data_IF_929980340953
#
_entry.id   IF_929980340953
#
_cell.length_a   1.000
_cell.length_b   1.000
_cell.length_c   1.000
_cell.angle_alpha   90.00
_cell.angle_beta   90.00
_cell.angle_gamma   90.00
#
_symmetry.space_group_name_H-M   'P 1'
#
loop_
_entity.id
_entity.type
_entity.pdbx_description
1 polymer ?
#
# COMPACT_ATOMS: atom_id res chain seq x y z
N UNK A 1 -9.37 13.13 39.33
CA UNK A 1 -8.33 14.65 39.80
C UNK A 1 -9.19 16.02 39.80
N UNK A 2 -9.58 16.29 39.12
CA UNK A 2 -10.49 17.81 39.26
C UNK A 2 -12.07 17.50 39.69
N UNK A 3 -12.32 16.12 39.49
CA UNK A 3 -13.29 15.87 40.08
C UNK A 3 -13.35 15.62 41.77
N UNK A 4 -12.10 15.69 42.39
CA UNK A 4 -11.78 15.33 43.54
C UNK A 4 -11.59 16.75 44.36
N UNK A 5 -11.46 17.90 43.40
CA UNK A 5 -11.66 19.02 44.34
C UNK A 5 -12.74 19.76 44.20
N UNK A 6 -14.10 19.13 43.43
CA UNK A 6 -15.19 18.93 43.30
C UNK A 6 -15.79 19.24 45.02
N UNK A 7 -15.68 17.85 44.97
CA UNK A 7 -16.40 17.26 46.47
C UNK A 7 -16.43 18.25 47.33
N UNK A 8 -14.55 18.50 48.18
CA UNK A 8 -14.81 19.71 48.93
C UNK A 8 -14.86 20.97 49.01
N UNK A 9 -15.37 21.54 47.69
CA UNK A 9 -15.96 22.47 47.70
C UNK A 9 -17.00 23.14 48.14
N UNK A 10 -18.04 21.36 47.77
CA UNK A 10 -19.16 21.47 47.76
C UNK A 10 -20.05 21.51 49.09
N UNK A 11 -18.81 20.50 50.04
CA UNK A 11 -18.31 20.28 51.31
C UNK A 11 -18.27 21.58 52.17
N UNK A 12 -17.88 22.33 51.58
CA UNK A 12 -17.29 24.01 52.40
C UNK A 12 -18.53 24.94 52.25
N UNK A 13 -19.27 24.81 50.58
CA UNK A 13 -20.37 25.58 50.64
C UNK A 13 -21.59 25.28 51.58
N UNK A 14 -21.33 23.43 51.35
CA UNK A 14 -22.46 23.21 52.62
C UNK A 14 -22.35 23.64 53.91
N UNK A 15 -20.82 23.47 54.47
CA UNK A 15 -20.68 23.81 55.83
C UNK A 15 -21.11 25.17 56.21
N UNK A 16 -20.98 25.80 55.09
CA UNK A 16 -21.52 27.59 55.60
C UNK A 16 -22.84 27.75 55.35
N UNK A 17 -23.13 26.90 54.51
CA UNK A 17 -25.32 26.74 54.60
C UNK A 17 -26.04 26.11 55.98
N UNK A 18 -25.05 25.50 56.50
CA UNK A 18 -25.90 24.81 58.17
C UNK A 18 -25.61 26.46 58.75
N UNK A 19 -24.36 27.51 58.93
CA UNK A 19 -24.64 28.36 59.93
C UNK A 19 -25.71 29.86 59.40
N UNK A 20 -26.62 29.62 60.68
CA UNK A 20 -27.50 30.52 60.89
C UNK A 20 -27.20 31.76 61.10
N UNK A 21 -27.80 32.85 60.40
CA UNK A 21 -27.11 34.18 60.73
C UNK A 21 -27.59 34.85 62.42
N UNK A 22 -28.39 34.38 63.03
CA UNK A 22 -29.08 34.49 64.32
C UNK A 22 -27.64 34.09 65.36
N UNK A 23 -26.93 33.09 64.92
CA UNK A 23 -25.83 32.43 65.78
C UNK A 23 -24.57 33.48 65.51
N UNK A 24 -24.52 34.04 64.62
CA UNK A 24 -23.86 34.87 64.15
C UNK A 24 -23.60 35.62 65.27
N UNK A 25 -24.61 35.87 65.30
CA UNK A 25 -25.19 37.34 66.44
C UNK A 25 -25.02 36.82 67.72
N UNK A 26 -25.18 35.75 68.51
CA UNK A 26 -24.92 35.17 69.44
C UNK A 26 -23.64 35.07 69.28
N UNK A 27 -22.37 34.88 68.91
CA UNK A 27 -21.15 33.99 68.90
C UNK A 27 -20.94 35.75 69.40
N UNK A 28 -21.15 36.95 68.12
CA UNK A 28 -21.11 38.03 68.62
C UNK A 28 -20.97 38.65 69.53
N UNK A 29 -22.14 38.29 70.58
CA UNK A 29 -22.57 38.91 71.88
C UNK A 29 -21.50 38.54 73.12
N UNK A 30 -20.65 36.87 73.44
CA UNK A 30 -20.16 37.11 74.21
C UNK A 30 -18.76 37.41 74.21
N UNK A 31 -19.01 37.94 75.43
CA UNK A 31 -17.62 38.52 76.29
C UNK A 31 -16.45 37.72 76.04
N UNK A 32 -16.58 36.73 76.78
CA UNK A 32 -15.53 35.91 76.46
C UNK A 32 -16.03 34.04 75.57
N UNK A 33 -15.84 34.17 74.98
CA UNK A 33 -16.10 32.99 74.15
C UNK A 33 -15.35 31.55 74.50
N UNK A 34 -15.70 30.59 73.75
CA UNK A 34 -15.09 28.96 74.49
C UNK A 34 -13.84 29.47 73.46
N UNK A 35 -12.75 28.61 73.64
CA UNK A 35 -11.28 28.93 73.67
C UNK A 35 -11.41 28.53 72.34
N UNK A 36 -12.25 27.23 71.65
CA UNK A 36 -12.01 26.70 70.19
C UNK A 36 -12.86 27.31 69.48
N UNK A 37 -14.06 28.39 69.75
CA UNK A 37 -14.66 29.41 69.24
C UNK A 37 -13.75 30.38 68.67
N UNK A 38 -12.48 30.67 69.46
CA UNK A 38 -11.52 31.82 69.20
C UNK A 38 -10.68 31.02 68.46
N UNK A 39 -10.07 29.92 68.23
CA UNK A 39 -9.08 29.58 67.48
C UNK A 39 -9.55 29.58 65.86
N UNK A 40 -10.96 29.12 65.80
CA UNK A 40 -11.68 29.15 64.72
C UNK A 40 -11.59 30.27 63.94
N UNK A 41 -12.31 31.45 64.68
CA UNK A 41 -12.39 32.48 63.93
C UNK A 41 -10.74 33.21 64.14
N UNK A 42 -9.69 33.00 64.56
CA UNK A 42 -8.09 33.15 63.70
C UNK A 42 -7.89 32.37 62.87
N UNK A 43 -7.92 31.01 62.45
CA UNK A 43 -8.11 30.57 61.30
C UNK A 43 -9.03 31.48 60.22
N UNK A 44 -10.41 31.81 60.84
CA UNK A 44 -10.81 32.76 59.49
C UNK A 44 -10.25 34.03 59.40
N UNK A 45 -9.49 34.57 60.00
CA UNK A 45 -8.67 35.59 59.93
C UNK A 45 -7.36 35.76 59.37
N UNK A 46 -6.61 34.35 59.37
CA UNK A 46 -5.94 33.91 58.45
C UNK A 46 -6.13 33.58 57.46
N UNK A 47 -7.25 33.21 56.72
CA UNK A 47 -7.86 32.89 55.40
C UNK A 47 -7.73 34.11 55.02
N UNK A 48 -8.80 35.33 55.64
CA UNK A 48 -8.95 36.50 55.00
C UNK A 48 -7.55 37.19 55.21
N UNK A 49 -6.80 36.90 55.36
CA UNK A 49 -5.19 37.80 55.22
C UNK A 49 -5.85 39.66 56.47
N UNK A 50 -6.10 39.24 57.55
CA UNK A 50 -6.33 40.33 58.66
C UNK A 50 -5.50 40.20 59.80
N UNK A 51 -5.15 41.08 60.03
CA UNK A 51 -4.24 41.42 61.29
C UNK A 51 -4.15 40.27 62.79
N UNK A 52 -3.64 39.90 63.08
CA UNK A 52 -3.67 38.48 64.07
C UNK A 52 -3.20 39.71 65.59
N UNK A 53 -3.11 39.68 66.33
CA UNK A 53 -2.60 40.27 67.29
C UNK A 53 -1.19 39.10 67.87
N UNK A 54 -0.27 40.07 68.64
CA UNK A 54 1.25 38.85 69.04
C UNK A 54 0.62 37.77 69.17
N UNK A 55 1.67 37.22 68.89
CA UNK A 55 1.40 35.74 69.32
C UNK A 55 2.15 35.28 71.27
N UNK A 56 1.67 35.60 71.63
CA UNK A 56 1.89 35.29 73.34
C UNK A 56 1.09 33.43 73.58
N UNK A 57 2.73 33.37 74.19
CA UNK A 57 2.10 31.73 74.59
C UNK A 57 1.05 31.54 75.82
N UNK A 58 -0.27 30.49 75.64
CA UNK A 58 -0.83 30.21 77.27
C UNK A 58 -0.26 28.99 77.61
N UNK A 59 0.05 29.23 78.87
CA UNK A 59 0.39 27.84 79.17
C UNK A 59 -0.55 26.96 80.20
N UNK A 60 -1.66 27.42 80.20
CA UNK A 60 -3.05 26.66 80.56
C UNK A 60 -3.72 26.24 79.44
N UNK A 61 -3.74 26.93 78.55
CA UNK A 61 -4.28 26.28 77.48
C UNK A 61 -2.82 25.42 76.39
N UNK A 62 -2.17 25.19 76.63
CA UNK A 62 -0.79 24.92 75.73
C UNK A 62 -1.27 25.03 74.19
N UNK A 63 -1.53 26.74 73.98
CA UNK A 63 -1.78 26.85 72.50
C UNK A 63 -1.16 28.28 72.97
N UNK A 64 -1.48 29.30 71.42
CA UNK A 64 -1.04 30.69 71.73
C UNK A 64 -2.30 31.35 72.09
N UNK A 65 -2.20 32.34 72.43
CA UNK A 65 -3.23 33.20 72.81
C UNK A 65 -4.26 34.08 71.56
N UNK A 66 -5.45 33.35 71.53
CA UNK A 66 -6.42 34.06 70.39
C UNK A 66 -6.32 35.43 70.25
N UNK A 67 -6.75 35.67 69.11
CA UNK A 67 -6.76 37.55 68.40
C UNK A 67 -8.53 37.50 68.46
N UNK A 68 -9.05 37.42 69.56
CA UNK A 68 -10.45 37.83 69.71
C UNK A 68 -10.65 38.88 69.17
N UNK A 69 -10.09 40.17 69.48
CA UNK A 69 -10.04 41.60 69.51
C UNK A 69 -10.48 42.07 67.96
N UNK A 70 -9.97 40.98 67.10
CA UNK A 70 -9.42 41.16 65.57
C UNK A 70 -10.76 40.30 65.10
N UNK A 71 -10.98 39.17 65.84
CA UNK A 71 -12.34 38.46 65.11
C UNK A 71 -13.49 39.21 65.31
N UNK A 72 -13.60 39.94 66.00
CA UNK A 72 -14.81 40.71 66.75
C UNK A 72 -15.32 41.87 65.96
N UNK A 73 -14.05 42.54 65.48
CA UNK A 73 -14.42 43.60 64.44
C UNK A 73 -14.36 43.21 62.89
N UNK A 74 -14.06 41.65 62.83
CA UNK A 74 -14.13 41.10 61.60
C UNK A 74 -16.01 40.31 61.51
N UNK A 75 -16.09 39.88 62.86
CA UNK A 75 -17.55 39.30 63.03
C UNK A 75 -18.73 40.75 62.62
N UNK A 76 -18.23 41.83 63.12
CA UNK A 76 -18.71 43.39 63.49
C UNK A 76 -18.77 43.75 62.15
N UNK A 77 -18.01 43.76 61.00
CA UNK A 77 -17.86 43.66 59.74
C UNK A 77 -19.35 43.67 58.67
N UNK A 78 -20.16 44.56 58.59
CA UNK A 78 -21.65 44.03 57.47
C UNK A 78 -20.84 43.30 56.49
N UNK A 79 -21.54 41.98 56.19
CA UNK A 79 -21.63 41.19 55.21
C UNK A 79 -20.71 40.03 55.62
N UNK A 80 -20.27 39.83 56.77
CA UNK A 80 -18.84 38.59 56.98
C UNK A 80 -19.66 36.92 56.36
N UNK A 81 -20.96 36.74 56.27
CA UNK A 81 -21.04 35.43 55.39
C UNK A 81 -21.15 35.56 54.16
N UNK A 82 -21.80 37.03 53.63
CA UNK A 82 -21.77 36.94 52.08
C UNK A 82 -19.87 37.20 51.50
N UNK A 83 -19.32 36.99 52.57
CA UNK A 83 -17.93 37.46 52.28
C UNK A 83 -17.05 35.80 52.74
N UNK A 84 -17.80 35.11 53.41
CA UNK A 84 -17.30 33.75 53.57
C UNK A 84 -17.79 32.94 51.81
N UNK A 85 -19.32 33.67 51.79
CA UNK A 85 -19.78 32.45 50.40
C UNK A 85 -18.99 32.85 49.09
N UNK A 86 -18.68 33.99 48.69
CA UNK A 86 -17.56 34.99 48.23
C UNK A 86 -16.59 35.24 48.25
N UNK A 87 -15.80 33.86 48.93
CA UNK A 87 -14.41 33.79 49.25
C UNK A 87 -13.51 33.42 48.20
N UNK A 88 -12.62 34.29 47.71
CA UNK A 88 -11.62 34.05 46.62
C UNK A 88 -10.99 32.99 46.92
N UNK A 89 -11.12 31.59 46.08
CA UNK A 89 -10.57 30.60 46.89
C UNK A 89 -8.63 30.05 45.95
N UNK A 90 -8.83 30.84 44.77
CA UNK A 90 -7.40 30.98 44.14
C UNK A 90 -6.54 32.05 44.66
N UNK A 91 -7.31 32.77 45.87
CA UNK A 91 -6.47 34.01 46.72
C UNK A 91 -5.07 33.09 47.81
N UNK A 92 -5.29 31.96 48.63
CA UNK A 92 -4.56 31.39 49.00
C UNK A 92 -3.45 30.80 49.03
N UNK A 93 -2.30 31.24 49.54
CA UNK A 93 -0.98 31.11 49.39
C UNK A 93 -0.46 29.66 50.38
N UNK A 94 0.61 28.96 50.33
CA UNK A 94 1.50 27.68 50.74
C UNK A 94 1.31 28.45 52.34
N UNK A 95 1.97 29.87 52.35
CA UNK A 95 2.08 30.42 53.32
C UNK A 95 0.68 30.31 54.50
N UNK A 96 -0.30 30.84 53.89
CA UNK A 96 -1.51 31.08 54.44
C UNK A 96 -2.13 29.61 55.08
N UNK A 97 -1.59 28.48 54.29
CA UNK A 97 -2.05 26.58 55.12
C UNK A 97 -0.76 26.70 55.41
N UNK A 98 0.07 26.81 55.86
CA UNK A 98 1.32 26.98 56.48
C UNK A 98 0.90 27.08 57.95
N UNK A 99 0.41 28.56 58.05
CA UNK A 99 -0.15 29.49 59.37
C UNK A 99 -1.49 28.58 59.33
N UNK A 100 -2.29 28.16 59.20
CA UNK A 100 -3.49 26.99 59.50
C UNK A 100 -2.82 26.08 60.10
N UNK A 101 -2.14 25.49 59.68
CA UNK A 101 -1.40 23.57 60.05
C UNK A 101 -1.29 23.85 61.64
N UNK A 102 -1.03 24.78 62.43
CA UNK A 102 -0.93 24.40 64.16
C UNK A 102 -2.54 24.60 64.61
N UNK A 103 -3.32 24.93 63.81
CA UNK A 103 -4.87 25.22 64.66
C UNK A 103 -5.20 23.86 64.35
N UNK A 104 -5.72 23.64 62.92
CA UNK A 104 -6.00 22.64 62.09
C UNK A 104 -5.63 21.06 62.87
N UNK A 105 -4.08 21.01 62.62
CA UNK A 105 -3.67 20.17 63.33
C UNK A 105 -3.81 19.67 64.91
N UNK A 106 -4.77 20.83 65.96
CA UNK A 106 -4.89 20.45 67.34
C UNK A 106 -6.08 19.81 67.44
N UNK A 107 -5.38 18.46 68.33
CA UNK A 107 -6.37 17.46 68.20
C UNK A 107 -7.72 17.53 68.83
N UNK A 108 -8.04 18.66 69.65
CA UNK A 108 -9.59 19.54 69.89
C UNK A 108 -9.89 20.14 68.82
N UNK A 109 -9.51 20.63 67.64
CA UNK A 109 -9.91 21.21 66.58
C UNK A 109 -10.51 20.06 65.63
N UNK A 110 -11.97 19.40 66.22
CA UNK A 110 -12.77 18.51 65.29
C UNK A 110 -13.97 19.14 65.86
N UNK A 111 -14.91 18.37 64.36
CA UNK A 111 -16.47 18.55 64.29
C UNK A 111 -16.92 18.18 65.59
N UNK A 112 -16.95 17.33 66.74
CA UNK A 112 -17.38 16.66 68.06
C UNK A 112 -17.59 17.36 68.97
N UNK A 113 -16.29 18.21 69.17
CA UNK A 113 -15.94 19.21 70.05
C UNK A 113 -16.51 20.69 69.48
N UNK A 114 -16.76 20.87 68.41
CA UNK A 114 -17.25 22.07 67.88
C UNK A 114 -18.49 22.13 68.53
N UNK A 115 -19.21 20.85 67.87
CA UNK A 115 -20.63 21.30 67.89
C UNK A 115 -20.89 21.04 69.83
N UNK A 116 -20.10 20.74 70.41
CA UNK A 116 -20.27 20.10 72.06
C UNK A 116 -19.91 22.08 72.26
N UNK A 117 -19.21 22.91 71.95
CA UNK A 117 -19.19 24.01 72.12
C UNK A 117 -20.35 25.39 71.70
N UNK A 118 -20.71 25.30 70.06
CA UNK A 118 -21.30 25.84 69.57
C UNK A 118 -21.92 25.24 68.34
N UNK A 119 -22.66 24.71 67.79
CA UNK A 119 -23.33 23.99 67.10
C UNK A 119 -22.75 24.80 65.66
N UNK A 120 -23.12 25.91 65.42
CA UNK A 120 -23.04 27.10 64.67
C UNK A 120 -21.77 27.54 64.28
N UNK A 121 -21.01 27.43 65.08
CA UNK A 121 -18.97 27.21 64.74
C UNK A 121 -18.48 26.12 63.88
N UNK A 122 -19.60 25.11 64.07
CA UNK A 122 -19.07 23.71 63.53
C UNK A 122 -18.71 23.51 61.96
N UNK A 123 -19.91 24.77 61.33
CA UNK A 123 -19.82 24.59 60.02
C UNK A 123 -18.66 25.97 59.59
N UNK A 124 -18.12 26.27 60.65
CA UNK A 124 -17.34 27.50 60.02
C UNK A 124 -16.02 27.14 60.25
N UNK A 125 -15.51 25.66 61.05
CA UNK A 125 -14.61 24.45 61.53
C UNK A 125 -14.19 23.93 59.68
N UNK A 126 -15.69 22.94 59.77
CA UNK A 126 -15.62 22.46 58.68
C UNK A 126 -15.22 23.08 57.11
N UNK A 127 -15.77 24.54 57.03
CA UNK A 127 -15.40 25.60 56.02
C UNK A 127 -13.72 25.81 55.77
N UNK A 128 -13.00 26.08 57.17
CA UNK A 128 -11.73 26.30 57.19
C UNK A 128 -10.76 24.89 57.07
N UNK A 129 -11.10 23.87 57.32
CA UNK A 129 -10.70 22.62 56.69
C UNK A 129 -10.75 22.50 55.45
N UNK A 130 -11.83 22.64 54.72
CA UNK A 130 -12.31 21.92 53.55
C UNK A 130 -11.46 23.13 52.90
N UNK A 131 -11.34 24.56 52.96
CA UNK A 131 -10.44 25.62 52.35
C UNK A 131 -8.96 25.21 52.06
N UNK A 132 -8.15 24.31 53.24
CA UNK A 132 -7.10 23.85 53.02
C UNK A 132 -6.70 22.59 52.21
N UNK A 133 -7.47 21.99 52.19
CA UNK A 133 -7.77 20.53 51.45
C UNK A 133 -7.75 21.06 49.71
N UNK A 134 -8.52 21.99 49.84
CA UNK A 134 -8.73 22.75 48.05
C UNK A 134 -7.47 22.75 48.09
N UNK A 135 -6.50 23.68 48.55
CA UNK A 135 -5.93 24.44 48.30
C UNK A 135 -4.68 23.05 47.86
N UNK A 136 -4.29 22.04 48.30
CA UNK A 136 -3.08 21.26 48.05
C UNK A 136 -3.41 20.24 46.99
N UNK A 137 -5.06 20.73 46.94
CA UNK A 137 -5.43 19.41 45.59
C UNK A 137 -5.31 20.73 44.39
N UNK A 138 -5.81 21.39 44.82
CA UNK A 138 -5.41 22.68 43.17
C UNK A 138 -4.07 23.22 42.92
N UNK A 139 -3.36 23.04 43.82
CA UNK A 139 -1.79 23.17 43.36
C UNK A 139 -1.44 22.10 42.57
N UNK A 140 -2.07 20.54 42.80
CA UNK A 140 -1.49 19.48 41.99
C UNK A 140 -2.72 19.07 40.82
N UNK A 141 -3.62 20.41 40.40
CA UNK A 141 -4.78 20.01 39.36
C UNK A 141 -4.03 21.31 38.38
N UNK A 142 -3.79 22.73 38.66
CA UNK A 142 -3.63 23.36 37.56
C UNK A 142 -2.43 23.32 36.78
N UNK A 143 -1.32 22.50 37.54
CA UNK A 143 -0.36 22.16 36.28
C UNK A 143 -0.83 21.37 35.39
N UNK A 144 -1.06 20.59 35.53
CA UNK A 144 -2.21 19.13 34.70
C UNK A 144 -2.95 19.82 34.19
N UNK A 145 -3.96 20.92 34.18
CA UNK A 145 -5.04 21.49 33.59
C UNK A 145 -4.06 22.07 32.35
N UNK A 146 -2.95 22.64 32.49
CA UNK A 146 -2.41 23.59 31.77
C UNK A 146 -1.62 22.63 30.87
N UNK A 147 -1.09 21.71 31.21
CA UNK A 147 -0.28 20.62 30.43
C UNK A 147 -1.14 20.30 29.16
N UNK A 148 -2.54 19.43 30.12
CA UNK A 148 -3.72 19.03 28.98
C UNK A 148 -4.16 19.79 28.25
N UNK A 149 -4.54 21.29 28.35
CA UNK A 149 -4.70 22.15 26.89
C UNK A 149 -3.51 22.17 26.35
N UNK A 150 -2.14 22.36 26.52
CA UNK A 150 -1.35 22.26 26.02
C UNK A 150 -1.60 21.24 24.48
N UNK A 151 -1.54 20.27 25.36
CA UNK A 151 -1.30 18.89 24.87
C UNK A 151 -2.30 18.53 24.30
N UNK A 152 -3.72 19.14 24.41
CA UNK A 152 -5.08 19.13 23.32
C UNK A 152 -4.68 20.02 22.05
N UNK A 153 -4.21 21.27 21.88
CA UNK A 153 -3.87 21.80 21.38
C UNK A 153 -2.69 20.60 20.56
N UNK A 154 -1.44 20.85 20.56
CA UNK A 154 -0.70 19.99 19.86
C UNK A 154 -1.14 18.52 19.25
N UNK A 155 -2.18 18.22 19.97
CA UNK A 155 -3.22 16.67 19.35
C UNK A 155 -3.42 17.52 17.67
N UNK A 156 -4.60 18.89 18.03
CA UNK A 156 -5.15 19.40 17.44
C UNK A 156 -4.55 19.33 15.49
N UNK A 157 -3.21 20.51 15.87
CA UNK A 157 -1.98 20.68 14.91
C UNK A 157 -1.52 19.36 14.32
N UNK A 158 -1.42 18.59 14.65
CA UNK A 158 -0.88 17.41 14.32
C UNK A 158 -1.96 16.30 13.53
N UNK A 159 -2.94 16.37 14.18
CA UNK A 159 -4.18 15.39 13.48
C UNK A 159 -4.50 16.31 12.05
N UNK A 160 -4.22 18.04 12.23
CA UNK A 160 -4.84 18.83 10.74
C UNK A 160 -3.27 18.65 9.95
N UNK A 161 -2.53 18.65 10.60
CA UNK A 161 -0.71 18.22 9.59
C UNK A 161 -1.42 16.39 8.92
N UNK A 162 -1.59 15.80 9.61
CA UNK A 162 -1.99 14.45 8.97
C UNK A 162 -3.31 14.53 8.24
N UNK A 163 -4.14 15.15 8.38
CA UNK A 163 -5.31 14.90 7.17
C UNK A 163 -4.63 15.99 6.10
N UNK A 164 -3.90 16.99 6.05
CA UNK A 164 -3.12 17.80 5.05
C UNK A 164 -2.45 17.01 4.24
N UNK A 165 -1.57 16.05 5.00
CA UNK A 165 -0.60 14.69 4.49
C UNK A 165 -1.62 13.87 3.70
N UNK A 166 -2.52 13.94 4.39
CA UNK A 166 -3.06 12.22 3.69
C UNK A 166 -4.16 13.03 2.18
N UNK A 167 -4.93 14.27 2.40
CA UNK A 167 -4.86 14.42 1.45
C UNK A 167 -4.35 14.77 -0.07
N UNK A 168 -3.27 15.22 0.39
CA UNK A 168 -2.11 15.08 -0.71
C UNK A 168 -1.55 13.87 -1.24
N UNK A 169 -1.43 12.45 -0.33
CA UNK A 169 -1.11 11.84 -0.99
C UNK A 169 -2.01 10.80 -1.79
N UNK A 170 -3.41 11.25 -1.26
CA UNK A 170 -4.87 10.52 -1.88
C UNK A 170 -4.64 11.27 -3.42
N UNK A 171 -4.55 12.50 -3.23
CA UNK A 171 -4.44 13.32 -5.23
C UNK A 171 -3.09 12.57 -5.55
N UNK A 172 -2.18 12.02 -5.34
CA UNK A 172 -0.82 11.92 -5.76
C UNK A 172 -1.22 10.14 -6.12
N UNK A 173 -1.97 9.79 -5.21
CA UNK A 173 -2.01 8.26 -5.81
C UNK A 173 -3.12 8.30 -7.08
N UNK A 174 -4.32 9.31 -6.93
CA UNK A 174 -5.03 9.12 -7.78
C UNK A 174 -4.59 9.92 -9.44
N UNK A 175 -3.57 10.03 -9.70
CA UNK A 175 -2.26 10.71 -10.49
C UNK A 175 -1.60 10.02 -10.85
N UNK A 176 -0.90 8.81 -10.28
CA UNK A 176 -0.29 7.98 -10.43
C UNK A 176 -1.17 6.84 -11.43
N UNK A 177 -2.39 6.74 -10.83
CA UNK A 177 -3.23 5.39 -10.95
C UNK A 177 -3.69 5.94 -12.63
N UNK A 178 -4.20 6.84 -13.18
CA UNK A 178 -4.74 7.18 -14.35
C UNK A 178 -3.41 6.99 -15.02
N UNK A 179 -1.71 7.72 -15.09
CA UNK A 179 -0.60 7.42 -15.28
C UNK A 179 -0.41 5.78 -16.02
N UNK A 180 -0.52 5.11 -14.78
CA UNK A 180 -0.40 3.80 -14.25
C UNK A 180 -1.79 3.18 -15.84
N UNK A 181 -2.60 3.52 -15.45
CA UNK A 181 -3.46 2.80 -16.79
C UNK A 181 -3.32 3.20 -17.63
N UNK A 182 -2.76 4.20 -18.27
CA UNK A 182 -2.66 4.97 -19.71
C UNK A 182 -0.91 4.10 -20.17
N UNK A 183 -0.38 3.84 -18.89
CA UNK A 183 1.04 3.04 -19.31
C UNK A 183 0.64 1.73 -20.06
N UNK A 184 -0.03 0.90 -19.22
CA UNK A 184 -0.97 -0.28 -19.22
C UNK A 184 -1.15 -0.49 -20.48
N UNK A 185 -2.21 0.58 -20.64
CA UNK A 185 -3.01 0.83 -22.66
C UNK A 185 -1.49 0.37 -23.64
N UNK A 186 -0.55 1.67 -23.26
CA UNK A 186 0.67 1.75 -24.68
C UNK A 186 1.59 0.27 -24.32
N UNK A 187 1.36 -0.56 -23.45
CA UNK A 187 2.17 -1.15 -23.30
C UNK A 187 1.53 -2.63 -24.18
N UNK A 188 0.34 -2.59 -24.04
CA UNK A 188 -0.77 -3.46 -24.48
C UNK A 188 -0.93 -3.50 -25.61
N UNK A 189 -1.04 -1.88 -26.55
CA UNK A 189 -1.23 -1.52 -28.04
C UNK A 189 0.48 -2.01 -28.41
N UNK A 190 1.49 -1.22 -27.75
CA UNK A 190 2.83 -1.62 -28.32
C UNK A 190 3.25 -3.27 -28.43
N UNK A 191 2.98 -4.04 -27.56
CA UNK A 191 3.04 -5.73 -27.74
C UNK A 191 1.92 -6.36 -29.01
N UNK A 192 0.47 -5.75 -29.52
CA UNK A 192 0.18 -6.01 -30.31
C UNK A 192 0.68 -6.03 -31.65
N UNK A 193 1.32 -4.16 -31.62
CA UNK A 193 2.17 -3.92 -32.90
C UNK A 193 3.35 -5.21 -32.57
N UNK A 194 4.10 -5.17 -31.99
CA UNK A 194 5.78 -6.12 -32.05
C UNK A 194 4.86 -7.55 -32.48
N UNK A 195 3.59 -7.89 -32.10
CA UNK A 195 3.61 -9.35 -32.31
C UNK A 195 3.02 -9.37 -33.89
N UNK A 196 2.33 -8.26 -34.25
CA UNK A 196 1.77 -8.60 -35.92
C UNK A 196 3.34 -7.71 -36.78
N UNK A 197 3.66 -7.17 -36.05
CA UNK A 197 5.12 -7.07 -36.75
C UNK A 197 6.17 -8.52 -36.78
N UNK A 198 6.19 -9.30 -36.56
CA UNK A 198 6.68 -10.52 -36.20
C UNK A 198 5.91 -11.39 -37.07
N UNK A 199 5.05 -11.42 -37.25
CA UNK A 199 3.91 -12.22 -38.00
C UNK A 199 4.00 -11.86 -39.23
N UNK A 200 4.03 -10.26 -39.68
CA UNK A 200 4.97 -9.79 -41.18
C UNK A 200 6.04 -10.67 -41.63
N UNK A 201 6.53 -10.46 -40.46
CA UNK A 201 8.19 -10.62 -40.84
C UNK A 201 8.58 -12.51 -41.12
N UNK A 202 7.71 -12.79 -40.65
CA UNK A 202 7.60 -14.27 -40.61
C UNK A 202 6.96 -14.67 -42.04
N UNK A 203 5.64 -14.21 -42.10
CA UNK A 203 5.51 -14.24 -43.67
C UNK A 203 5.94 -13.75 -45.02
N UNK A 204 6.61 -12.82 -44.88
CA UNK A 204 7.40 -11.81 -45.85
C UNK A 204 8.87 -12.97 -46.22
N UNK A 205 9.11 -13.52 -44.75
CA UNK A 205 10.72 -14.35 -45.18
C UNK A 205 10.14 -15.60 -46.21
N UNK A 206 8.75 -16.51 -45.47
CA UNK A 206 8.23 -17.42 -46.22
C UNK A 206 7.98 -17.28 -47.79
N UNK A 207 7.53 -16.13 -47.98
CA UNK A 207 7.54 -15.67 -49.46
C UNK A 207 8.24 -15.38 -50.21
N UNK A 208 9.67 -15.00 -49.55
CA UNK A 208 10.74 -14.57 -50.25
C UNK A 208 11.64 -16.36 -50.73
N UNK A 209 11.37 -16.66 -49.67
CA UNK A 209 11.90 -18.16 -49.94
C UNK A 209 11.40 -18.70 -51.00
N UNK A 210 9.83 -18.82 -50.99
CA UNK A 210 9.11 -19.33 -51.64
C UNK A 210 9.65 -19.12 -53.48
N UNK A 211 8.99 -17.43 -53.54
CA UNK A 211 9.45 -16.48 -54.87
C UNK A 211 11.37 -17.50 -54.93
N UNK A 212 11.75 -17.62 -54.72
CA UNK A 212 13.09 -17.84 -54.82
C UNK A 212 13.05 -19.22 -55.53
N UNK A 213 12.42 -20.58 -54.57
CA UNK A 213 12.66 -21.71 -54.79
C UNK A 213 11.91 -21.82 -56.31
N UNK A 214 10.38 -21.00 -56.32
CA UNK A 214 9.90 -21.38 -58.26
C UNK A 214 10.77 -20.06 -58.82
N UNK A 215 11.30 -19.44 -58.66
CA UNK A 215 12.51 -18.85 -59.48
C UNK A 215 13.36 -19.99 -59.92
N UNK A 216 13.84 -20.61 -59.53
CA UNK A 216 15.04 -21.79 -59.89
C UNK A 216 13.84 -22.70 -60.63
N UNK A 217 12.60 -23.11 -60.29
CA UNK A 217 11.72 -23.96 -60.65
C UNK A 217 11.59 -23.76 -62.22
N UNK A 218 10.74 -22.39 -62.44
CA UNK A 218 10.95 -21.40 -63.46
C UNK A 218 12.12 -21.87 -64.51
N UNK A 219 13.27 -22.01 -64.00
CA UNK A 219 14.33 -21.98 -65.06
C UNK A 219 14.19 -23.31 -65.57
N UNK A 220 13.95 -24.30 -64.54
CA UNK A 220 14.10 -25.57 -65.19
C UNK A 220 12.71 -26.25 -65.89
N UNK A 221 11.58 -25.48 -65.68
CA UNK A 221 10.78 -26.06 -66.77
C UNK A 221 10.89 -25.33 -68.15
N UNK A 222 10.88 -24.28 -67.80
CA UNK A 222 11.33 -23.64 -69.14
C UNK A 222 12.49 -24.27 -70.54
N UNK A 223 13.27 -24.67 -69.84
CA UNK A 223 14.44 -25.69 -70.27
C UNK A 223 13.92 -27.28 -70.26
N UNK A 224 13.64 -27.46 -69.67
CA UNK A 224 12.69 -28.56 -70.24
C UNK A 224 11.63 -28.63 -70.97
N UNK A 225 10.78 -28.03 -71.36
CA UNK A 225 10.03 -27.37 -72.36
C UNK A 225 10.85 -26.78 -73.38
N UNK A 226 11.98 -26.26 -73.85
CA UNK A 226 12.51 -26.30 -75.00
C UNK A 226 12.90 -27.60 -75.68
N UNK A 227 14.03 -28.71 -74.40
CA UNK A 227 14.17 -29.34 -74.71
C UNK A 227 13.05 -30.29 -75.05
N UNK A 228 11.63 -30.75 -74.80
CA UNK A 228 10.77 -31.36 -75.27
C UNK A 228 10.27 -31.18 -76.61
N UNK A 229 9.98 -29.97 -77.13
CA UNK A 229 10.06 -28.81 -78.07
C UNK A 229 11.16 -29.63 -78.98
N UNK A 230 12.40 -29.67 -78.96
CA UNK A 230 13.53 -30.17 -79.49
C UNK A 230 13.51 -31.87 -79.51
N UNK A 231 12.82 -32.64 -79.17
CA UNK A 231 12.58 -34.21 -78.90
C UNK A 231 11.95 -34.22 -79.85
N UNK A 232 10.17 -33.57 -79.92
CA UNK A 232 9.36 -33.47 -80.66
C UNK A 232 9.79 -33.55 -81.83
N UNK A 233 10.77 -32.54 -82.46
CA UNK A 233 10.87 -32.54 -83.74
C UNK A 233 11.67 -33.69 -84.48
N UNK A 234 12.98 -34.24 -83.43
CA UNK A 234 13.61 -35.55 -83.77
C UNK A 234 12.92 -37.00 -83.55
N UNK A 235 11.39 -36.82 -82.93
CA UNK A 235 10.81 -38.12 -82.81
C UNK A 235 10.29 -38.80 -83.33
N UNK A 236 10.18 -38.14 -84.91
CA UNK A 236 9.56 -38.94 -85.71
C UNK A 236 10.46 -39.63 -86.68
N UNK A 237 11.63 -39.18 -86.46
CA UNK A 237 13.12 -39.62 -87.21
C UNK A 237 13.40 -41.03 -86.48
N UNK A 238 13.16 -40.83 -85.05
CA UNK A 238 13.79 -41.56 -83.79
C UNK A 238 13.09 -43.04 -83.79
N UNK A 239 11.75 -42.69 -83.94
CA UNK A 239 10.51 -43.63 -84.50
C UNK A 239 10.74 -44.16 -85.46
N UNK A 240 11.46 -43.79 -86.70
CA UNK A 240 11.50 -44.32 -87.98
C UNK A 240 12.74 -45.80 -87.42
N UNK A 241 14.03 -45.28 -86.95
CA UNK A 241 15.03 -46.07 -86.59
C UNK A 241 14.82 -47.04 -85.93
N UNK A 242 13.64 -46.88 -84.86
CA UNK A 242 13.64 -48.18 -83.55
C UNK A 242 12.68 -49.25 -84.82
N UNK A 243 11.95 -48.61 -85.81
CA UNK A 243 10.31 -49.80 -85.87
C UNK A 243 11.10 -50.09 -87.50
N UNK A 244 12.10 -49.39 -88.13
CA UNK A 244 13.34 -50.28 -88.99
C UNK A 244 13.89 -51.30 -88.23
N UNK A 245 14.40 -51.21 -87.27
CA UNK A 245 15.47 -52.22 -86.80
C UNK A 245 14.61 -53.26 -85.74
N UNK A 246 13.41 -52.99 -85.31
CA UNK A 246 12.64 -53.82 -85.09
C UNK A 246 12.08 -55.01 -86.25
N UNK A 247 11.41 -54.40 -87.13
CA UNK A 247 11.01 -55.04 -88.13
C UNK A 247 11.97 -56.18 -89.37
N UNK A 248 13.15 -55.54 -89.59
CA UNK A 248 14.23 -55.81 -90.11
C UNK A 248 15.54 -56.37 -89.78
N UNK A 249 16.01 -55.94 -88.11
CA UNK A 249 17.28 -56.13 -87.99
C UNK A 249 17.00 -57.94 -86.97
N UNK A 250 16.06 -58.10 -86.88
CA UNK A 250 15.98 -59.29 -86.07
C UNK A 250 16.94 -60.56 -86.39
N UNK A 251 16.69 -60.94 -87.63
CA UNK A 251 17.73 -62.54 -87.84
C UNK A 251 18.61 -62.06 -88.24
N UNK A 252 19.76 -61.15 -87.85
CA UNK A 252 20.59 -60.67 -88.60
C UNK A 252 21.65 -60.37 -87.20
N UNK A 253 23.31 -60.34 -87.46
CA UNK A 253 24.43 -60.39 -86.25
C UNK A 253 24.42 -58.46 -86.63
N UNK A 254 25.14 -58.86 -85.15
CA UNK A 254 25.74 -57.17 -84.31
C UNK A 254 26.38 -56.51 -85.67
N UNK A 255 27.33 -56.41 -86.41
CA UNK A 255 27.73 -56.05 -87.08
C UNK A 255 26.72 -55.39 -88.13
N UNK A 256 26.28 -56.68 -89.01
CA UNK A 256 25.60 -56.26 -89.91
C UNK A 256 24.03 -55.18 -89.71
N UNK A 257 24.13 -55.66 -88.12
CA UNK A 257 22.66 -54.59 -87.94
C UNK A 257 23.26 -53.31 -87.66
N UNK A 258 24.59 -52.72 -87.29
CA UNK A 258 25.13 -51.50 -87.40
C UNK A 258 25.31 -51.05 -88.84
N UNK A 259 25.78 -51.49 -89.93
CA UNK A 259 25.84 -51.46 -91.06
C UNK A 259 24.11 -51.05 -91.47
N UNK A 260 23.36 -52.13 -91.30
CA UNK A 260 21.70 -51.55 -91.57
C UNK A 260 21.69 -49.90 -91.14
N UNK A 261 21.74 -50.16 -89.79
CA UNK A 261 21.33 -48.62 -89.30
C UNK A 261 22.05 -47.66 -90.28
N UNK A 262 23.46 -47.77 -90.44
CA UNK A 262 24.46 -46.31 -91.08
C UNK A 262 23.76 -46.26 -92.44
N UNK A 263 23.07 -46.87 -92.95
CA UNK A 263 22.30 -46.86 -94.55
C UNK A 263 21.07 -46.48 -94.30
N UNK A 264 20.07 -46.64 -92.72
CA UNK A 264 18.86 -46.25 -92.68
C UNK A 264 19.56 -44.11 -92.07
N UNK A 265 20.52 -44.11 -91.77
CA UNK A 265 20.57 -42.63 -91.44
C UNK A 265 21.38 -42.09 -92.20
N UNK A 266 22.20 -42.90 -92.90
CA UNK A 266 22.73 -41.98 -94.50
C UNK A 266 20.83 -41.28 -95.28
N UNK A 267 20.23 -42.12 -95.88
CA UNK A 267 18.69 -42.07 -95.98
C UNK A 267 18.01 -41.02 -95.71
N UNK A 268 18.24 -40.89 -94.38
CA UNK A 268 17.78 -39.70 -93.23
C UNK A 268 18.03 -38.20 -93.42
N UNK A 269 19.21 -38.37 -93.56
CA UNK A 269 20.20 -37.30 -93.37
C UNK A 269 20.35 -36.84 -95.26
N UNK A 270 20.14 -37.29 -95.86
CA UNK A 270 19.71 -37.21 -97.81
C UNK A 270 18.22 -36.25 -97.78
N UNK A 271 17.55 -37.27 -96.48
CA UNK A 271 16.17 -36.90 -97.23
C UNK A 271 15.63 -35.48 -96.27
N UNK A 272 17.13 -34.88 -95.09
CA UNK A 272 16.57 -33.74 -93.77
C UNK A 272 15.63 -33.99 -93.12
N UNK A 273 15.66 -35.49 -92.72
CA UNK A 273 14.88 -35.65 -91.01
C UNK A 273 15.89 -35.50 -90.11
N UNK A 274 15.36 -34.48 -88.75
CA UNK A 274 16.04 -34.62 -88.17
C UNK A 274 15.61 -36.12 -87.47
N UNK A 275 16.86 -36.91 -86.66
CA UNK A 275 16.68 -37.42 -85.79
C UNK A 275 17.96 -37.34 -84.71
N UNK A 276 17.95 -38.32 -83.38
CA UNK A 276 19.23 -38.34 -82.18
C UNK A 276 20.63 -38.84 -82.77
N UNK A 277 20.98 -38.29 -82.44
CA UNK A 277 22.98 -38.64 -82.58
C UNK A 277 23.07 -39.84 -82.07
N UNK A 278 23.62 -40.79 -82.40
CA UNK A 278 23.78 -42.39 -81.92
C UNK A 278 22.39 -42.41 -80.76
N UNK A 279 21.51 -42.74 -80.89
CA UNK A 279 20.02 -42.88 -80.67
C UNK A 279 20.06 -44.81 -79.78
N UNK A 280 20.53 -44.93 -78.56
CA UNK A 280 19.99 -46.34 -77.71
C UNK A 280 18.62 -46.83 -78.18
N UNK A 281 18.47 -47.24 -79.12
CA UNK A 281 17.14 -47.87 -79.33
C UNK A 281 16.36 -48.93 -78.36
N UNK A 282 17.23 -49.43 -77.38
CA UNK A 282 16.92 -50.40 -76.07
C UNK A 282 16.35 -48.86 -74.88
N UNK A 283 16.81 -48.00 -74.85
CA UNK A 283 16.55 -46.96 -73.67
C UNK A 283 15.39 -46.31 -74.52
N UNK A 284 15.00 -46.14 -75.56
CA UNK A 284 13.88 -45.53 -76.33
C UNK A 284 12.11 -46.63 -76.00
N UNK A 285 12.56 -47.64 -76.32
CA UNK A 285 11.91 -48.32 -76.06
C UNK A 285 11.61 -49.33 -74.95
N UNK A 286 12.77 -49.14 -74.21
CA UNK A 286 12.03 -50.45 -72.62
C UNK A 286 12.67 -49.16 -71.67
N UNK A 287 11.91 -48.65 -70.68
CA UNK A 287 12.23 -47.60 -69.10
C UNK A 287 13.56 -48.93 -68.22
N UNK A 288 14.20 -48.27 -67.97
CA UNK A 288 15.54 -48.82 -66.95
C UNK A 288 15.30 -49.33 -66.10
N UNK A 289 13.66 -48.89 -65.28
CA UNK A 289 13.26 -49.82 -64.34
C UNK A 289 12.68 -51.28 -64.69
N UNK A 290 12.20 -51.21 -66.09
CA UNK A 290 11.81 -52.62 -66.52
C UNK A 290 13.07 -53.47 -66.86
N UNK A 291 13.86 -52.87 -67.75
CA UNK A 291 14.89 -53.49 -67.94
C UNK A 291 15.82 -54.13 -66.64
N UNK A 292 15.56 -53.60 -65.46
CA UNK A 292 16.17 -54.27 -64.00
C UNK A 292 15.20 -55.71 -63.40
N UNK A 293 13.97 -55.34 -63.53
CA UNK A 293 13.39 -56.66 -63.30
C UNK A 293 13.97 -58.37 -63.37
N UNK A 294 14.06 -58.92 -62.69
CA UNK A 294 14.57 -60.05 -62.89
C UNK A 294 12.97 -60.83 -63.16
N UNK A 295 12.95 -61.46 -64.25
CA UNK A 295 12.19 -62.47 -65.11
C UNK A 295 12.40 -63.47 -64.71
N UNK A 296 11.87 -64.62 -64.48
CA UNK A 296 12.15 -65.84 -64.09
C UNK A 296 12.40 -66.75 -65.67
N UNK A 297 12.69 -65.75 -66.82
CA UNK A 297 13.16 -66.56 -67.45
C UNK A 297 14.96 -66.14 -68.18
N UNK A 298 15.95 -66.73 -68.12
CA UNK A 298 17.40 -65.98 -68.31
C UNK A 298 17.39 -65.18 -69.41
N UNK A 299 17.31 -63.95 -69.32
CA UNK A 299 17.73 -63.03 -69.83
C UNK A 299 19.35 -62.83 -69.85
N UNK A 300 20.23 -63.02 -70.67
CA UNK A 300 21.83 -62.52 -70.53
C UNK A 300 21.37 -60.99 -70.52
N UNK A 301 22.01 -61.03 -69.41
CA UNK A 301 22.46 -59.27 -69.16
C UNK A 301 23.35 -58.78 -69.37
N UNK A 302 23.93 -58.67 -70.79
CA UNK A 302 24.82 -57.95 -71.58
C UNK A 302 24.13 -57.36 -72.48
N UNK A 303 24.52 -55.53 -72.81
CA UNK A 303 23.55 -55.18 -73.82
C UNK A 303 23.04 -55.89 -75.31
N UNK A 304 23.94 -56.81 -75.55
CA UNK A 304 23.28 -57.68 -76.55
C UNK A 304 23.30 -59.15 -76.36
N UNK A 305 22.60 -59.82 -76.15
CA UNK A 305 22.42 -61.54 -76.05
C UNK A 305 23.02 -62.31 -77.72
N UNK A 306 24.14 -61.57 -78.37
CA UNK A 306 24.36 -61.93 -79.84
C UNK A 306 26.27 -61.45 -79.86
N UNK A 307 26.34 -61.58 -79.23
CA UNK A 307 27.85 -62.10 -79.32
C UNK A 307 28.30 -62.79 -78.84
N UNK A 308 28.22 -63.69 -80.05
CA UNK A 308 28.60 -65.13 -79.89
C UNK A 308 30.24 -65.54 -79.29
N UNK A 309 30.22 -66.08 -78.65
CA UNK A 309 31.01 -67.39 -78.46
C UNK A 309 32.27 -67.19 -78.78
N UNK A 310 33.79 -67.20 -78.42
CA UNK A 310 34.72 -67.14 -79.00
C UNK A 310 34.83 -69.03 -79.30
#
# INVERSE_FOLDING_TARGET
MLEEARPLLENAENALKTIQPAAIATVRKLAKPPFLVMQIMDCVLILFQKKLDPTVWDAEKQFFKPSWGESLKMLNASGFLQNLMNYDRDSINEETVDLLAPYINYPKYNRAEAMRSSGDVAGLLLWTIAMSDFYWINRKVLPLKAALIIKERKLGEATASLNEAQKKLDEKQAELDVVQAMYDKAMGEKKILMDDAALCRRKMSSANTLISMLGGERVRWTAQSKEYLAQIERLVGDVLICTAFLSYSGPFNQEYRMNLRKVWEHDMDQRKMPYTDELNVTSMMIDEATVSIPSNFSRVTSAFACADLG
#
